data_IF_710498344077
#
_entry.id   IF_710498344077
#
_cell.length_a   1.000
_cell.length_b   1.000
_cell.length_c   1.000
_cell.angle_alpha   90.00
_cell.angle_beta   90.00
_cell.angle_gamma   90.00
#
_symmetry.space_group_name_H-M   'P 1'
#
loop_
_entity.id
_entity.type
_entity.pdbx_description
1 polymer ?
#
# COMPACT_ATOMS: atom_id res chain seq x y z
N UNK A 1 25.89 -4.93 7.07
CA UNK A 1 25.97 -6.19 6.66
C UNK A 1 24.70 -6.81 6.16
N UNK A 2 25.03 -7.31 5.12
CA UNK A 2 23.43 -7.96 4.18
C UNK A 2 23.03 -9.24 4.38
N UNK A 3 22.10 -9.23 4.37
CA UNK A 3 21.55 -11.04 4.40
C UNK A 3 20.33 -10.76 3.79
N UNK A 4 19.97 -12.22 3.32
CA UNK A 4 19.11 -12.61 2.53
C UNK A 4 18.68 -13.86 2.63
N UNK A 5 17.15 -13.11 2.24
CA UNK A 5 15.92 -14.07 2.69
C UNK A 5 15.71 -15.57 1.79
N UNK A 6 15.81 -16.42 2.78
CA UNK A 6 15.80 -17.80 1.99
C UNK A 6 14.61 -18.19 1.10
N UNK A 7 13.47 -17.62 1.15
CA UNK A 7 11.74 -18.08 1.30
C UNK A 7 11.69 -16.64 -0.21
N UNK A 8 12.27 -15.74 -0.43
CA UNK A 8 11.68 -15.00 -1.17
C UNK A 8 12.98 -14.76 -1.68
N UNK A 9 14.38 -14.91 -1.76
CA UNK A 9 16.00 -14.23 -1.79
C UNK A 9 16.21 -12.85 -2.17
N UNK A 10 15.22 -11.99 -1.39
CA UNK A 10 15.59 -10.23 -1.32
C UNK A 10 16.60 -10.23 -0.10
N UNK A 11 17.79 -9.47 -0.48
CA UNK A 11 18.48 -8.43 0.25
C UNK A 11 18.02 -7.68 1.40
N UNK A 12 18.64 -7.97 2.55
CA UNK A 12 17.93 -6.54 3.37
C UNK A 12 19.49 -6.54 4.17
N UNK A 13 19.34 -5.08 3.97
CA UNK A 13 20.43 -4.37 5.01
C UNK A 13 20.34 -4.10 6.22
N UNK A 14 21.34 -4.28 7.11
CA UNK A 14 20.73 -3.88 8.94
C UNK A 14 21.68 -2.54 9.01
N UNK A 15 21.03 -2.11 9.43
CA UNK A 15 21.44 -0.74 10.27
C UNK A 15 21.19 -0.15 11.03
N UNK A 16 21.74 0.93 11.61
CA UNK A 16 21.46 1.49 12.75
C UNK A 16 20.75 2.80 12.97
N UNK A 17 19.62 3.02 13.66
CA UNK A 17 18.34 4.00 13.53
C UNK A 17 19.18 4.91 14.12
N UNK A 18 19.25 6.28 13.35
CA UNK A 18 19.67 7.77 13.93
C UNK A 18 18.70 8.05 15.25
N UNK A 19 17.11 7.72 15.63
CA UNK A 19 16.35 8.16 16.26
C UNK A 19 16.25 7.45 17.66
N UNK A 20 16.97 5.97 17.63
CA UNK A 20 15.99 5.34 18.70
C UNK A 20 17.55 4.30 18.91
N UNK A 21 18.55 4.61 18.01
CA UNK A 21 19.95 3.65 18.28
C UNK A 21 19.86 2.33 18.13
N UNK A 22 19.35 1.85 17.93
CA UNK A 22 19.09 0.07 17.89
C UNK A 22 19.13 -0.50 16.56
N UNK A 23 19.96 -1.51 16.70
CA UNK A 23 20.18 -1.84 15.46
C UNK A 23 19.21 -2.95 14.58
N UNK A 24 18.47 -2.26 13.36
CA UNK A 24 17.51 -2.78 12.86
C UNK A 24 17.75 -3.27 11.37
N UNK A 25 16.26 -3.65 10.75
CA UNK A 25 16.55 -4.34 9.17
C UNK A 25 15.60 -3.18 8.73
N UNK A 26 16.48 -2.87 7.26
CA UNK A 26 15.53 -1.81 6.45
C UNK A 26 14.65 -2.36 5.67
N UNK A 27 13.66 -2.08 5.87
CA UNK A 27 12.25 -2.47 5.59
C UNK A 27 11.32 -1.53 4.31
N UNK A 28 11.93 -0.56 5.07
CA UNK A 28 11.08 0.60 4.14
C UNK A 28 11.74 2.64 4.73
N UNK A 29 11.13 3.20 4.52
CA UNK A 29 11.19 4.58 4.34
C UNK A 29 11.49 5.06 6.75
N UNK A 30 10.81 4.14 7.18
CA UNK A 30 10.76 4.38 8.62
C UNK A 30 11.26 2.91 9.46
N UNK A 31 11.61 3.50 10.50
CA UNK A 31 12.23 2.55 11.71
C UNK A 31 10.84 1.51 12.17
N UNK A 32 11.04 0.43 12.15
CA UNK A 32 10.07 -0.58 12.68
C UNK A 32 9.74 -0.31 14.20
N UNK A 33 10.55 -0.30 14.98
CA UNK A 33 10.75 0.31 16.48
C UNK A 33 9.88 1.53 17.30
N UNK A 34 10.86 2.43 16.29
CA UNK A 34 10.33 4.23 16.81
C UNK A 34 9.29 4.56 16.05
N UNK A 35 9.50 4.27 14.23
CA UNK A 35 8.77 5.43 13.70
C UNK A 35 9.49 6.11 13.19
N UNK A 36 11.19 6.74 13.38
CA UNK A 36 11.46 7.88 12.44
C UNK A 36 11.84 7.16 11.52
N UNK A 37 11.74 8.37 10.84
CA UNK A 37 12.60 8.57 9.93
C UNK A 37 14.35 7.42 9.24
N UNK A 38 13.70 7.21 8.25
CA UNK A 38 15.70 6.40 7.69
C UNK A 38 15.86 6.53 6.36
N UNK A 39 16.61 7.48 6.37
CA UNK A 39 17.09 8.16 4.81
C UNK A 39 17.20 7.33 3.87
N UNK A 40 16.18 7.28 3.36
CA UNK A 40 16.07 6.21 1.76
C UNK A 40 16.63 7.17 0.72
N UNK A 41 17.19 6.27 -0.57
CA UNK A 41 17.01 7.06 -1.60
C UNK A 41 15.90 6.55 -2.30
N UNK A 42 14.95 7.17 -3.02
CA UNK A 42 13.83 6.67 -3.58
C UNK A 42 13.94 5.82 -4.17
N UNK A 43 14.01 4.58 -4.16
CA UNK A 43 13.44 3.20 -5.26
C UNK A 43 12.87 4.00 -5.92
N UNK A 44 13.75 3.96 -7.57
CA UNK A 44 12.95 4.49 -8.81
C UNK A 44 12.05 3.79 -9.56
N UNK A 45 10.85 3.11 -9.26
CA UNK A 45 10.45 2.21 -9.31
C UNK A 45 8.56 2.48 -9.06
N UNK A 46 8.46 3.25 -8.76
CA UNK A 46 7.07 3.81 -8.57
C UNK A 46 6.51 4.77 -9.75
N UNK A 47 6.07 4.66 -10.82
CA UNK A 47 5.73 4.69 -11.53
C UNK A 47 4.41 5.37 -11.04
N UNK A 48 3.65 6.17 -11.21
CA UNK A 48 1.99 6.17 -10.56
C UNK A 48 0.77 6.01 -11.90
N UNK A 49 0.51 4.45 -11.48
CA UNK A 49 -0.20 3.94 -12.60
C UNK A 49 -1.54 4.72 -12.51
N UNK A 50 -1.65 5.30 -14.03
CA UNK A 50 -2.65 6.00 -14.18
C UNK A 50 -4.08 5.97 -13.95
N UNK A 51 -4.32 4.82 -13.13
CA UNK A 51 -5.68 4.34 -12.39
C UNK A 51 -5.62 4.44 -11.11
N UNK A 52 -4.60 5.13 -10.66
CA UNK A 52 -4.54 5.04 -8.73
C UNK A 52 -5.24 6.52 -8.25
N UNK A 53 -6.11 7.43 -9.26
CA UNK A 53 -6.93 8.39 -8.76
C UNK A 53 -8.25 7.47 -7.26
N UNK A 54 -7.27 7.07 -6.37
CA UNK A 54 -8.62 6.62 -5.36
C UNK A 54 -9.86 8.04 -5.45
N UNK A 55 -9.70 8.92 -5.49
CA UNK A 55 -11.06 9.79 -5.53
C UNK A 55 -12.09 9.58 -6.49
N UNK A 56 -11.71 8.40 -7.46
CA UNK A 56 -12.71 7.93 -8.25
C UNK A 56 -13.59 6.96 -8.31
N UNK A 57 -12.74 6.31 -7.34
CA UNK A 57 -13.27 4.54 -6.88
C UNK A 57 -14.85 5.23 -6.21
N UNK A 58 -15.73 4.34 -6.56
CA UNK A 58 -17.02 4.54 -5.72
C UNK A 58 -17.00 3.17 -5.21
N UNK A 59 -18.21 3.09 -3.75
CA UNK A 59 -18.07 1.69 -3.25
C UNK A 59 -19.49 1.29 -3.77
N UNK A 60 -19.67 0.59 -3.64
CA UNK A 60 -20.85 -0.26 -4.06
C UNK A 60 -22.16 0.27 -3.04
N UNK A 61 -23.40 0.48 -3.66
CA UNK A 61 -24.49 0.62 -2.91
C UNK A 61 -25.26 -0.10 -1.88
N UNK A 62 -24.80 -1.48 -2.05
CA UNK A 62 -24.81 -2.57 -1.26
C UNK A 62 -24.23 -1.89 -0.24
N UNK A 63 -24.43 -1.75 0.78
CA UNK A 63 -23.34 -1.50 1.96
C UNK A 63 -22.99 -2.37 2.92
N UNK A 64 -23.41 -4.09 2.56
CA UNK A 64 -22.89 -5.50 2.77
C UNK A 64 -21.58 -5.59 1.93
N UNK A 65 -21.71 -5.25 0.39
CA UNK A 65 -20.39 -5.86 -0.08
C UNK A 65 -19.47 -5.03 0.01
N UNK A 66 -18.07 -5.52 -0.18
CA UNK A 66 -16.43 -4.91 -0.31
C UNK A 66 -16.87 -4.63 -1.70
N UNK A 67 -16.95 -4.42 -2.51
CA UNK A 67 -16.95 -4.27 -4.16
C UNK A 67 -17.09 -2.83 -4.25
N UNK A 68 -16.22 -2.02 -5.32
CA UNK A 68 -16.26 -1.66 -6.38
C UNK A 68 -16.96 -1.25 -7.47
N UNK A 69 -17.66 0.04 -7.74
CA UNK A 69 -18.10 0.48 -9.13
C UNK A 69 -17.53 0.02 -10.53
N UNK A 70 -17.10 -0.65 -11.23
CA UNK A 70 -16.70 -0.27 -12.55
C UNK A 70 -17.26 1.03 -13.63
N UNK A 71 -16.41 1.23 -14.42
CA UNK A 71 -17.19 2.24 -15.46
C UNK A 71 -18.41 2.11 -16.13
N UNK A 72 -18.65 0.15 -16.49
CA UNK A 72 -20.20 0.36 -16.59
C UNK A 72 -21.46 0.83 -15.88
N UNK A 73 -20.99 1.43 -14.46
CA UNK A 73 -22.23 0.98 -12.82
C UNK A 73 -22.48 0.07 -12.86
N UNK A 74 -21.62 -0.88 -12.50
CA UNK A 74 -22.04 -2.08 -12.35
C UNK A 74 -20.89 -2.37 -11.03
N UNK A 75 -21.47 -2.94 -10.31
CA UNK A 75 -20.39 -3.79 -8.84
C UNK A 75 -19.30 -4.70 -9.31
N UNK A 76 -18.18 -4.82 -9.48
CA UNK A 76 -17.12 -5.98 -10.34
C UNK A 76 -17.07 -7.07 -9.29
N UNK A 77 -18.23 -6.76 -8.12
CA UNK A 77 -18.14 -8.17 -7.17
C UNK A 77 -19.08 -8.55 -7.01
N UNK A 78 -20.39 -8.24 -6.96
CA UNK A 78 -22.09 -8.57 -6.66
C UNK A 78 -22.75 -8.19 -7.83
N UNK A 79 -22.48 -7.85 -9.50
CA UNK A 79 -22.87 -7.65 -10.52
C UNK A 79 -24.34 -6.39 -10.03
N UNK A 80 -24.04 -5.59 -8.76
CA UNK A 80 -25.73 -4.78 -8.97
C UNK A 80 -25.34 -3.77 -9.88
N UNK A 81 -25.91 -3.14 -10.13
CA UNK A 81 -26.30 -1.96 -10.90
C UNK A 81 -25.79 -1.07 -9.79
N UNK A 82 -25.03 0.36 -9.78
CA UNK A 82 -25.19 1.49 -8.73
C UNK A 82 -26.17 2.46 -8.45
N UNK A 83 -26.81 2.04 -7.09
CA UNK A 83 -27.78 2.81 -7.05
C UNK A 83 -27.64 3.79 -5.71
N UNK A 84 -27.48 5.16 -5.96
CA UNK A 84 -27.33 6.27 -5.12
C UNK A 84 -28.39 6.19 -3.75
N UNK A 85 -28.09 6.23 -2.93
CA UNK A 85 -29.12 6.18 -2.25
C UNK A 85 -29.74 8.08 -2.12
N UNK A 86 -31.03 7.90 -2.37
CA UNK A 86 -31.70 9.39 -2.81
C UNK A 86 -31.73 9.87 -1.41
N UNK A 87 -31.25 11.21 -1.16
CA UNK A 87 -31.64 11.92 0.09
C UNK A 87 -33.07 12.08 0.24
#
# INVERSE_FOLDING_TARGET
MTMLCETCSKEFERTTCPHCKEDIFRFGAYCYLCGGELAVEPSAGEEPGEDDDFSRRILCSDGTCIGVIGEDGICKVCGKPYTPESE
#
